data_IF_324908077653
#
_entry.id   IF_324908077653
#
_cell.length_a   1.000
_cell.length_b   1.000
_cell.length_c   1.000
_cell.angle_alpha   90.00
_cell.angle_beta   90.00
_cell.angle_gamma   90.00
#
_symmetry.space_group_name_H-M   'P 1'
#
loop_
_entity.id
_entity.type
_entity.pdbx_description
1 polymer ?
#
# COMPACT_ATOMS: atom_id res chain seq x y z
N UNK A 1 -20.65 49.30 2.84
CA UNK A 1 -21.79 49.26 3.57
C UNK A 1 -21.37 48.42 4.66
N UNK A 2 -20.92 47.99 5.96
CA UNK A 2 -20.95 46.72 6.16
C UNK A 2 -21.93 46.64 7.09
N UNK A 3 -22.68 45.34 6.54
CA UNK A 3 -23.96 44.92 6.68
C UNK A 3 -23.61 43.74 8.20
N UNK A 4 -23.38 43.75 9.35
CA UNK A 4 -23.51 42.98 9.88
C UNK A 4 -24.26 41.73 10.20
N UNK A 5 -24.36 40.84 9.78
CA UNK A 5 -25.10 39.52 9.90
C UNK A 5 -26.58 39.47 11.34
N UNK A 6 -26.98 40.30 11.13
CA UNK A 6 -28.25 40.22 12.26
C UNK A 6 -28.70 38.42 12.50
N UNK A 7 -28.28 38.16 13.17
CA UNK A 7 -28.72 36.69 13.70
C UNK A 7 -30.31 36.63 14.31
N UNK A 8 -31.12 36.18 13.19
CA UNK A 8 -32.58 36.03 13.90
C UNK A 8 -32.61 35.90 15.17
N UNK A 9 -33.53 36.01 16.41
CA UNK A 9 -33.87 35.97 17.74
C UNK A 9 -34.17 34.60 18.16
N UNK A 10 -34.50 34.04 17.14
CA UNK A 10 -35.37 32.53 17.35
C UNK A 10 -34.21 31.76 17.08
N UNK A 11 -33.62 31.64 15.71
CA UNK A 11 -32.31 31.56 15.72
C UNK A 11 -31.31 31.10 17.11
N UNK A 12 -30.87 32.18 17.45
CA UNK A 12 -30.39 32.10 18.50
C UNK A 12 -30.77 31.53 19.75
N UNK A 13 -31.92 31.62 20.41
CA UNK A 13 -32.59 30.99 21.21
C UNK A 13 -32.38 29.54 20.70
N UNK A 14 -32.85 28.95 19.96
CA UNK A 14 -32.98 27.49 19.39
C UNK A 14 -31.32 27.04 19.43
N UNK A 15 -30.42 27.55 19.20
CA UNK A 15 -29.00 27.03 19.50
C UNK A 15 -28.60 27.00 20.54
N UNK A 16 -29.55 27.78 21.62
CA UNK A 16 -28.87 28.26 23.17
C UNK A 16 -29.31 26.86 23.96
N UNK A 17 -30.43 26.39 23.28
CA UNK A 17 -31.31 25.65 24.30
C UNK A 17 -30.99 24.52 23.76
N UNK A 18 -30.23 24.22 22.35
CA UNK A 18 -29.77 22.43 22.09
C UNK A 18 -28.30 22.42 22.73
N UNK A 19 -27.66 23.76 23.15
CA UNK A 19 -26.12 23.75 23.49
C UNK A 19 -26.82 23.28 25.10
N UNK A 20 -27.68 24.22 25.65
CA UNK A 20 -28.14 23.90 27.22
C UNK A 20 -28.91 22.33 27.74
N UNK A 21 -29.23 21.99 26.14
CA UNK A 21 -29.46 20.59 26.86
C UNK A 21 -28.61 19.11 26.23
N UNK A 22 -27.19 19.94 25.11
CA UNK A 22 -26.73 18.99 25.25
C UNK A 22 -25.79 18.97 26.38
N UNK A 23 -25.69 19.87 27.32
CA UNK A 23 -24.67 20.20 27.97
C UNK A 23 -25.44 19.17 29.49
N UNK A 24 -26.39 19.34 29.71
CA UNK A 24 -27.18 18.65 30.51
C UNK A 24 -27.34 17.50 30.83
N UNK A 25 -27.43 16.89 29.38
CA UNK A 25 -27.32 15.64 28.79
C UNK A 25 -25.91 14.61 29.65
N UNK A 26 -25.16 15.10 29.85
CA UNK A 26 -24.29 14.46 30.70
C UNK A 26 -23.83 13.32 30.43
N UNK A 27 -23.20 12.90 28.93
CA UNK A 27 -23.17 11.71 28.54
C UNK A 27 -21.51 11.53 29.12
N UNK A 28 -21.09 11.77 30.15
CA UNK A 28 -19.27 11.89 30.73
C UNK A 28 -19.86 10.11 31.75
N UNK A 29 -20.96 9.63 31.68
CA UNK A 29 -21.03 8.61 32.25
C UNK A 29 -20.51 7.32 31.31
N UNK A 30 -20.25 7.30 30.11
CA UNK A 30 -19.73 5.85 28.96
C UNK A 30 -18.62 5.84 28.95
N UNK A 31 -17.38 6.49 29.40
CA UNK A 31 -15.92 6.51 29.30
C UNK A 31 -15.68 5.60 30.64
N UNK A 32 -15.95 6.02 31.51
CA UNK A 32 -15.60 5.37 32.35
C UNK A 32 -16.05 3.80 32.72
N UNK A 33 -17.04 3.64 32.01
CA UNK A 33 -17.68 1.91 32.12
C UNK A 33 -16.82 1.13 30.97
N UNK A 34 -16.44 1.63 30.01
CA UNK A 34 -15.44 1.03 28.69
C UNK A 34 -14.27 0.91 29.67
N UNK A 35 -13.79 1.70 30.14
CA UNK A 35 -12.35 1.87 30.91
C UNK A 35 -12.24 0.43 32.03
N UNK A 36 -13.48 0.52 33.29
CA UNK A 36 -13.30 -0.51 34.09
C UNK A 36 -13.81 -1.58 33.46
N UNK A 37 -14.62 -2.17 32.61
CA UNK A 37 -14.74 -3.21 31.93
C UNK A 37 -13.26 -3.32 31.05
N UNK A 38 -12.55 -3.03 30.59
CA UNK A 38 -11.24 -3.32 29.96
C UNK A 38 -10.14 -3.85 30.84
N UNK A 39 -10.19 -3.08 31.91
CA UNK A 39 -9.03 -3.13 33.40
C UNK A 39 -9.71 -4.86 33.40
N UNK A 40 -11.33 -5.01 33.83
CA UNK A 40 -10.91 -6.23 34.78
C UNK A 40 -10.92 -7.51 33.73
N UNK A 41 -10.91 -7.40 32.59
CA UNK A 41 -10.92 -8.09 31.16
C UNK A 41 -9.05 -8.75 31.44
N UNK A 42 -8.29 -7.54 31.46
CA UNK A 42 -6.90 -7.39 31.58
C UNK A 42 -6.69 -8.90 32.81
N UNK A 43 -7.02 -8.27 34.06
CA UNK A 43 -6.95 -9.36 35.05
C UNK A 43 -7.53 -10.37 35.11
N UNK A 44 -8.10 -10.37 34.27
CA UNK A 44 -8.78 -11.97 34.33
C UNK A 44 -8.38 -12.49 33.18
N UNK A 45 -7.35 -12.14 32.18
CA UNK A 45 -6.58 -12.86 31.10
C UNK A 45 -5.31 -12.89 31.66
N UNK A 46 -4.72 -12.00 32.90
CA UNK A 46 -3.17 -12.43 33.76
C UNK A 46 -3.25 -13.12 34.69
N UNK A 47 -5.04 -13.76 35.47
CA UNK A 47 -4.93 -14.83 36.17
C UNK A 47 -5.09 -15.94 35.07
N UNK A 48 -5.56 -16.39 34.24
CA UNK A 48 -5.08 -17.23 33.63
C UNK A 48 -4.21 -17.62 33.10
N UNK A 49 -3.22 -17.12 33.52
CA UNK A 49 -1.79 -17.74 33.02
C UNK A 49 -1.17 -18.00 34.20
N UNK A 50 -1.45 -18.26 35.14
CA UNK A 50 -0.33 -18.95 36.34
C UNK A 50 -1.13 -20.59 36.91
N UNK A 51 -1.20 -21.46 35.99
CA UNK A 51 -1.61 -23.22 36.54
C UNK A 51 -0.38 -24.09 35.39
N UNK A 52 -0.03 -24.52 36.08
CA UNK A 52 0.44 -26.02 36.34
C UNK A 52 1.00 -26.73 34.99
N UNK A 53 2.44 -27.12 35.11
CA UNK A 53 2.93 -28.23 33.79
C UNK A 53 3.89 -28.95 35.10
N UNK A 54 2.95 -29.76 35.85
CA UNK A 54 3.88 -30.96 36.96
C UNK A 54 4.29 -31.68 35.57
N UNK A 55 5.90 -32.38 35.73
CA UNK A 55 6.13 -33.22 34.96
C UNK A 55 7.53 -34.05 35.69
N UNK A 56 6.47 -35.14 37.07
CA UNK A 56 7.66 -35.85 37.38
C UNK A 56 7.71 -36.87 37.09
N UNK A 57 8.82 -37.11 36.56
CA UNK A 57 9.49 -38.63 36.26
C UNK A 57 11.17 -38.39 35.74
N UNK A 58 11.98 -39.12 36.32
CA UNK A 58 12.05 -40.26 37.01
C UNK A 58 13.66 -40.51 36.96
N UNK A 59 14.20 -41.07 38.19
CA UNK A 59 15.36 -41.28 38.59
C UNK A 59 16.13 -42.24 37.08
N UNK A 60 17.40 -42.11 37.36
CA UNK A 60 18.37 -43.16 36.66
C UNK A 60 19.82 -42.38 36.67
N UNK A 61 20.59 -42.33 37.94
CA UNK A 61 22.03 -42.83 37.48
C UNK A 61 22.04 -44.23 36.96
N UNK A 62 23.25 -44.20 35.84
CA UNK A 62 24.02 -45.24 35.77
C UNK A 62 25.29 -44.78 34.42
N UNK A 63 26.19 -44.57 34.53
CA UNK A 63 27.31 -44.68 33.70
C UNK A 63 27.75 -46.44 33.38
N UNK A 64 28.12 -47.16 33.13
CA UNK A 64 28.73 -47.37 31.99
C UNK A 64 29.12 -47.67 30.71
N UNK A 65 29.20 -47.81 29.82
CA UNK A 65 30.73 -48.58 29.25
C UNK A 65 31.09 -48.16 27.68
N UNK A 66 32.44 -48.07 27.27
CA UNK A 66 33.21 -47.48 26.44
C UNK A 66 33.03 -48.63 25.41
N UNK A 67 31.91 -48.70 24.21
CA UNK A 67 32.26 -49.71 23.10
C UNK A 67 33.23 -49.42 21.74
N UNK A 68 33.74 -50.25 21.31
CA UNK A 68 35.20 -50.02 20.87
C UNK A 68 34.36 -49.63 19.29
N UNK A 69 35.88 -48.19 19.49
CA UNK A 69 35.91 -47.55 17.73
C UNK A 69 35.75 -48.62 16.82
N UNK A 70 35.01 -48.03 15.57
CA UNK A 70 34.85 -49.04 14.35
C UNK A 70 36.32 -48.70 13.72
N UNK A 71 36.74 -49.79 13.15
CA UNK A 71 38.23 -49.55 12.43
C UNK A 71 37.72 -48.99 11.24
N UNK A 72 37.69 -47.98 10.05
CA UNK A 72 37.45 -47.10 9.27
C UNK A 72 38.15 -48.24 7.99
N UNK A 73 37.32 -49.26 7.56
CA UNK A 73 37.19 -49.73 6.44
C UNK A 73 37.40 -49.28 5.07
N UNK A 74 38.75 -49.52 4.64
CA UNK A 74 39.17 -48.19 3.25
C UNK A 74 38.54 -49.02 2.18
N UNK A 75 37.09 -48.34 2.11
CA UNK A 75 36.50 -47.73 0.64
C UNK A 75 37.33 -48.00 -0.88
N UNK A 76 37.28 -48.58 -1.54
CA UNK A 76 37.92 -48.26 -2.77
C UNK A 76 37.30 -47.32 -3.48
N UNK A 77 38.60 -46.27 -4.02
CA UNK A 77 38.93 -45.80 -4.66
C UNK A 77 38.52 -45.88 -6.07
N UNK A 78 36.87 -45.46 -6.59
CA UNK A 78 36.41 -45.34 -7.85
C UNK A 78 37.13 -44.17 -8.27
N UNK A 79 37.59 -45.15 -9.79
CA UNK A 79 38.40 -43.88 -10.51
C UNK A 79 36.97 -43.16 -11.56
N UNK A 80 36.54 -41.98 -11.13
CA UNK A 80 36.03 -41.32 -11.69
C UNK A 80 36.71 -41.64 -13.42
N UNK A 81 35.32 -41.98 -14.28
CA UNK A 81 35.19 -41.99 -15.49
C UNK A 81 35.30 -40.52 -15.78
N UNK A 82 35.80 -39.86 -16.93
CA UNK A 82 35.37 -38.32 -17.31
C UNK A 82 33.78 -38.00 -17.39
N UNK A 83 33.12 -37.41 -17.15
CA UNK A 83 31.55 -37.02 -17.50
C UNK A 83 31.82 -36.17 -18.87
N UNK A 84 30.89 -36.29 -19.59
CA UNK A 84 31.22 -35.96 -21.09
C UNK A 84 30.99 -34.24 -20.98
N UNK A 85 31.62 -33.54 -21.13
CA UNK A 85 31.82 -32.33 -21.50
C UNK A 85 30.16 -31.33 -22.15
N UNK A 86 29.26 -30.96 -21.42
CA UNK A 86 28.24 -30.44 -21.65
C UNK A 86 28.24 -29.70 -23.09
N UNK A 87 27.81 -29.82 -24.49
CA UNK A 87 27.71 -29.10 -25.12
C UNK A 87 27.48 -27.26 -24.81
N UNK A 88 27.81 -26.43 -25.80
CA UNK A 88 28.11 -25.13 -25.70
C UNK A 88 26.42 -24.81 -25.26
N UNK A 89 26.07 -24.28 -24.20
CA UNK A 89 24.69 -23.61 -24.40
C UNK A 89 24.96 -22.50 -25.51
N UNK A 90 23.83 -22.60 -26.63
CA UNK A 90 23.68 -21.18 -27.04
C UNK A 90 23.50 -20.05 -26.56
N UNK A 91 24.42 -19.18 -27.17
CA UNK A 91 23.96 -17.96 -26.47
C UNK A 91 23.00 -17.02 -26.92
N UNK A 92 22.27 -16.41 -26.11
CA UNK A 92 20.84 -16.22 -26.14
C UNK A 92 21.45 -15.09 -27.23
N UNK A 93 20.92 -15.05 -28.65
CA UNK A 93 20.48 -13.65 -29.17
C UNK A 93 20.06 -12.88 -29.07
N UNK A 94 20.76 -11.97 -28.17
CA UNK A 94 20.13 -10.31 -27.64
C UNK A 94 18.88 -9.92 -28.96
N UNK A 95 17.36 -10.47 -28.48
CA UNK A 95 16.49 -9.63 -29.33
C UNK A 95 16.28 -8.04 -29.52
N UNK A 96 16.32 -7.35 -30.54
CA UNK A 96 16.32 -5.90 -30.82
C UNK A 96 15.37 -5.73 -29.92
N UNK A 97 15.32 -4.92 -28.68
CA UNK A 97 14.94 -3.77 -27.84
C UNK A 97 14.16 -3.03 -28.40
N UNK A 98 12.82 -3.00 -29.17
CA UNK A 98 12.05 -2.20 -29.76
C UNK A 98 12.58 -0.96 -28.73
N UNK A 99 12.32 0.53 -29.35
CA UNK A 99 12.77 1.55 -28.77
C UNK A 99 10.81 1.80 -28.08
N UNK A 100 10.87 2.21 -27.02
CA UNK A 100 9.89 3.10 -26.23
C UNK A 100 8.49 3.19 -27.09
N UNK A 101 7.75 3.03 -27.35
CA UNK A 101 6.42 3.68 -27.90
C UNK A 101 6.79 5.12 -27.80
N UNK A 102 6.70 6.56 -27.67
CA UNK A 102 6.41 7.95 -27.43
C UNK A 102 5.19 7.76 -26.63
N UNK A 103 5.14 8.27 -25.58
CA UNK A 103 3.76 8.37 -24.70
C UNK A 103 2.73 9.20 -24.59
N UNK A 104 1.91 9.36 -25.05
CA UNK A 104 0.78 10.67 -25.21
C UNK A 104 0.12 11.14 -24.24
N UNK A 105 0.26 12.52 -23.80
CA UNK A 105 -0.41 12.88 -22.55
C UNK A 105 -1.71 13.08 -22.59
N UNK A 106 -2.35 12.75 -23.75
CA UNK A 106 -3.72 12.47 -24.19
C UNK A 106 -4.48 10.98 -24.34
N UNK A 107 -3.56 10.16 -23.82
CA UNK A 107 -3.73 8.57 -23.99
C UNK A 107 -3.31 7.69 -22.72
N UNK A 108 -3.85 7.70 -21.82
CA UNK A 108 -3.11 6.91 -20.56
C UNK A 108 -3.03 5.63 -20.51
N UNK A 109 -3.24 5.01 -22.29
CA UNK A 109 -2.88 3.47 -22.12
C UNK A 109 -1.13 3.52 -22.79
N UNK A 110 -1.31 4.44 -23.49
CA UNK A 110 0.22 4.42 -23.29
C UNK A 110 1.54 4.75 -22.52
N UNK A 111 0.60 5.65 -21.20
CA UNK A 111 2.00 6.21 -20.01
C UNK A 111 2.44 4.48 -19.37
N UNK A 112 3.93 4.89 -19.49
CA UNK A 112 4.30 3.97 -17.87
C UNK A 112 4.44 4.35 -16.63
N UNK A 113 4.01 3.01 -16.09
CA UNK A 113 4.66 3.62 -14.31
C UNK A 113 5.54 2.64 -14.05
N UNK A 114 6.52 4.01 -13.47
CA UNK A 114 7.60 3.65 -12.57
C UNK A 114 7.74 3.93 -11.32
N UNK A 115 8.36 3.85 -10.69
CA UNK A 115 9.17 4.33 -9.42
C UNK A 115 9.13 5.84 -8.60
N UNK A 116 8.97 6.59 -9.82
CA UNK A 116 9.12 8.23 -9.34
C UNK A 116 7.92 8.73 -10.77
N UNK A 117 7.20 8.11 -11.61
CA UNK A 117 6.23 9.01 -12.36
C UNK A 117 5.04 7.90 -12.69
N UNK A 118 4.26 8.67 -13.59
CA UNK A 118 3.12 8.11 -14.23
C UNK A 118 2.95 8.86 -15.19
N UNK A 119 2.95 7.92 -16.39
CA UNK A 119 2.88 8.74 -17.94
C UNK A 119 4.03 10.08 -18.23
N UNK A 120 3.34 11.17 -18.16
CA UNK A 120 3.79 12.47 -18.30
C UNK A 120 3.92 13.39 -16.60
N UNK A 121 3.57 12.85 -15.72
CA UNK A 121 3.61 13.42 -14.55
C UNK A 121 4.77 12.54 -13.94
N UNK A 122 5.71 13.61 -12.97
CA UNK A 122 6.70 13.08 -12.59
C UNK A 122 6.96 13.64 -10.92
N UNK A 123 7.25 12.72 -9.85
CA UNK A 123 7.71 13.39 -8.91
C UNK A 123 8.41 14.50 -8.60
N UNK A 124 8.22 15.56 -7.62
CA UNK A 124 8.71 16.68 -7.39
C UNK A 124 8.41 17.81 -8.86
N UNK A 125 7.46 17.43 -9.64
CA UNK A 125 6.88 18.29 -10.53
C UNK A 125 5.52 19.51 -10.13
N UNK A 126 5.86 20.70 -9.96
CA UNK A 126 4.79 21.49 -9.99
C UNK A 126 3.12 21.39 -9.77
N UNK A 127 2.47 21.73 -9.44
CA UNK A 127 0.54 21.00 -9.83
C UNK A 127 0.47 21.61 -10.69
N UNK A 128 0.67 23.22 -11.15
CA UNK A 128 0.23 23.83 -12.29
C UNK A 128 0.75 22.86 -13.18
N UNK A 129 1.88 22.89 -13.53
CA UNK A 129 2.69 22.17 -14.53
C UNK A 129 1.63 21.23 -14.65
N UNK A 130 1.69 20.13 -13.80
CA UNK A 130 1.11 19.05 -14.05
C UNK A 130 -0.64 19.29 -14.36
N UNK A 131 -1.09 20.42 -13.97
CA UNK A 131 -2.78 20.72 -14.38
C UNK A 131 -2.90 21.48 -16.05
N UNK A 132 -1.52 22.20 -16.31
CA UNK A 132 -1.73 22.82 -17.83
C UNK A 132 -1.39 21.39 -18.63
N UNK A 133 -0.30 20.88 -18.07
CA UNK A 133 -0.27 19.42 -19.60
C UNK A 133 -0.97 18.53 -19.85
N UNK A 134 -2.05 18.65 -18.16
CA UNK A 134 -3.22 17.55 -18.92
C UNK A 134 -4.64 18.36 -18.61
N UNK A 135 -4.33 19.09 -19.21
CA UNK A 135 -5.44 19.93 -19.21
C UNK A 135 -6.80 19.30 -20.36
N UNK A 136 -6.21 18.13 -21.23
CA UNK A 136 -7.29 17.28 -21.63
C UNK A 136 -8.50 16.59 -20.62
N UNK A 137 -8.13 16.16 -19.71
CA UNK A 137 -8.92 15.46 -18.85
C UNK A 137 -9.71 16.56 -17.74
N UNK A 138 -10.77 15.69 -17.33
CA UNK A 138 -11.73 16.79 -16.49
C UNK A 138 -11.03 16.77 -15.02
N UNK A 139 -10.88 18.10 -14.45
CA UNK A 139 -10.66 18.33 -12.81
C UNK A 139 -11.69 18.17 -12.28
N UNK A 140 -11.65 17.39 -11.23
CA UNK A 140 -12.63 16.95 -10.33
C UNK A 140 -12.09 17.59 -8.92
N UNK A 141 -10.94 18.19 -9.05
CA UNK A 141 -10.64 18.75 -7.85
C UNK A 141 -11.56 19.60 -7.16
N UNK A 142 -12.06 19.42 -5.86
CA UNK A 142 -12.43 19.87 -4.84
C UNK A 142 -11.98 21.33 -4.44
N UNK A 143 -12.45 22.60 -4.73
CA UNK A 143 -11.61 23.33 -4.47
C UNK A 143 -10.80 23.67 -2.89
N UNK A 144 -11.70 22.71 -2.14
CA UNK A 144 -11.25 23.09 -0.68
C UNK A 144 -9.84 22.27 -0.54
N UNK A 145 -9.67 21.20 -1.65
CA UNK A 145 -8.14 20.59 -1.82
C UNK A 145 -7.18 21.03 -2.43
N UNK A 146 -7.81 22.56 -2.38
CA UNK A 146 -6.38 23.47 -3.60
C UNK A 146 -5.62 24.44 -2.59
N UNK A 147 -4.64 24.22 -2.73
CA UNK A 147 -3.30 23.97 -3.81
C UNK A 147 -2.65 22.72 -3.95
N UNK A 148 -3.12 21.86 -2.57
CA UNK A 148 -2.30 20.66 -2.47
C UNK A 148 -2.62 19.10 -2.91
N UNK A 149 -3.52 19.48 -3.73
CA UNK A 149 -3.64 18.30 -4.56
C UNK A 149 -4.87 18.23 -5.59
N UNK A 150 -4.47 17.39 -6.89
CA UNK A 150 -4.81 17.63 -7.92
C UNK A 150 -5.67 16.32 -8.45
N UNK A 151 -7.17 16.24 -8.52
CA UNK A 151 -7.78 14.83 -8.90
C UNK A 151 -8.31 15.13 -10.50
N UNK A 152 -8.41 14.32 -11.28
CA UNK A 152 -7.79 14.03 -12.96
C UNK A 152 -8.69 13.06 -13.19
N UNK A 153 -9.97 13.06 -13.50
CA UNK A 153 -11.10 11.81 -14.36
C UNK A 153 -10.33 11.81 -15.07
N UNK A 154 -10.34 10.36 -16.00
CA UNK A 154 -9.32 9.79 -16.92
C UNK A 154 -10.57 9.10 -17.97
N UNK A 155 -10.16 9.02 -18.93
CA UNK A 155 -11.40 8.22 -20.10
C UNK A 155 -11.64 7.11 -19.62
N UNK A 156 -10.82 6.29 -18.96
CA UNK A 156 -11.57 4.90 -18.79
C UNK A 156 -12.43 4.86 -17.30
N UNK A 157 -13.03 5.88 -16.65
CA UNK A 157 -13.18 6.86 -15.44
C UNK A 157 -12.38 6.42 -14.25
N UNK A 158 -11.30 5.81 -14.48
CA UNK A 158 -10.16 6.45 -13.55
C UNK A 158 -10.06 7.79 -13.25
N UNK A 159 -9.51 7.64 -11.61
CA UNK A 159 -9.30 8.70 -11.18
C UNK A 159 -7.22 9.01 -11.12
N UNK A 160 -6.70 9.96 -11.92
CA UNK A 160 -5.11 10.05 -11.48
C UNK A 160 -5.18 11.34 -10.49
N UNK A 161 -4.57 10.73 -9.20
CA UNK A 161 -4.42 12.12 -7.72
C UNK A 161 -2.79 12.33 -7.92
N UNK A 162 -2.83 13.85 -7.61
CA UNK A 162 -1.56 14.31 -7.72
C UNK A 162 -1.50 15.15 -5.94
N UNK A 163 -0.38 14.63 -5.00
CA UNK A 163 -0.96 15.34 -3.94
C UNK A 163 0.55 15.77 -3.83
N UNK A 164 0.45 17.03 -3.00
CA UNK A 164 2.02 18.04 -2.11
C UNK A 164 1.61 17.23 -0.35
N UNK A 165 2.52 16.46 -0.30
CA UNK A 165 2.16 16.15 1.29
C UNK A 165 3.52 17.02 1.91
N UNK A 166 4.50 17.61 1.79
CA UNK A 166 5.09 18.57 2.08
C UNK A 166 4.87 20.35 2.10
N UNK A 167 3.71 20.50 1.44
CA UNK A 167 3.34 22.07 1.34
C UNK A 167 4.23 22.09 0.17
N UNK A 168 4.91 22.02 -0.89
CA UNK A 168 5.67 22.65 -1.57
C UNK A 168 4.55 22.98 -3.14
N UNK A 169 3.72 22.45 -2.77
CA UNK A 169 2.87 22.60 -4.53
C UNK A 169 3.66 22.07 -5.54
N UNK A 170 4.18 20.77 -5.13
CA UNK A 170 4.77 20.08 -5.75
C UNK A 170 4.36 18.30 -5.81
N UNK A 171 4.47 17.63 -6.66
CA UNK A 171 3.75 15.79 -6.73
C UNK A 171 4.95 15.42 -6.17
N UNK A 172 4.47 14.87 -4.57
CA UNK A 172 5.20 13.93 -3.76
C UNK A 172 4.40 12.77 -3.89
N UNK A 173 3.49 12.50 -4.04
CA UNK A 173 2.30 10.85 -4.22
C UNK A 173 1.71 11.25 -5.46
N UNK A 174 1.66 10.39 -6.09
CA UNK A 174 0.94 10.43 -7.61
C UNK A 174 0.53 9.17 -7.23
N UNK A 175 -0.87 9.07 -7.83
CA UNK A 175 -1.98 8.04 -7.50
C UNK A 175 -2.83 7.64 -8.89
N UNK A 176 -3.30 6.31 -8.84
CA UNK A 176 -4.32 6.13 -9.88
C UNK A 176 -5.27 5.02 -9.25
N UNK A 177 -6.25 4.97 -9.33
CA UNK A 177 -7.67 4.75 -8.54
C UNK A 177 -8.48 4.16 -9.49
N UNK A 178 -8.41 2.76 -9.59
CA UNK A 178 -9.55 1.83 -10.02
C UNK A 178 -11.17 2.18 -9.24
N UNK A 179 -11.95 2.04 -9.78
CA UNK A 179 -13.67 1.69 -9.42
C UNK A 179 -14.33 0.56 -10.29
N UNK A 180 -15.01 -0.28 -9.25
CA UNK A 180 -15.38 -1.82 -9.75
C UNK A 180 -16.32 -0.62 -10.66
N UNK A 181 -16.30 -1.67 -12.51
CA UNK A 181 -17.01 -1.48 -13.00
C UNK A 181 -16.05 -0.45 -14.03
N UNK A 182 -15.11 0.25 -13.59
CA UNK A 182 -14.16 1.23 -14.55
C UNK A 182 -13.76 0.27 -16.16
N UNK A 183 -13.41 0.71 -17.07
CA UNK A 183 -12.85 0.43 -18.38
C UNK A 183 -11.24 -0.04 -18.06
N UNK A 184 -10.45 -0.89 -17.41
CA UNK A 184 -9.13 -0.08 -16.74
C UNK A 184 -8.23 -1.16 -18.12
N UNK A 185 -8.73 -1.32 -19.35
CA UNK A 185 -7.72 -1.39 -20.07
C UNK A 185 -7.30 -0.60 -20.51
N UNK A 186 -7.38 0.49 -20.41
CA UNK A 186 -7.08 1.89 -21.10
C UNK A 186 -5.78 2.30 -19.99
N UNK A 187 -5.65 1.74 -18.79
CA UNK A 187 -5.29 2.41 -17.78
C UNK A 187 -3.63 1.91 -17.75
N UNK A 188 -2.57 3.27 -17.31
CA UNK A 188 -1.39 2.92 -17.47
C UNK A 188 -0.43 1.41 -16.94
N UNK A 189 0.14 1.21 -17.57
CA UNK A 189 0.90 -0.06 -16.85
C UNK A 189 2.32 -0.08 -16.42
N UNK A 190 2.68 -0.60 -15.73
CA UNK A 190 4.20 -1.12 -15.58
C UNK A 190 5.14 -1.46 -16.29
N UNK A 191 6.35 -1.92 -16.69
CA UNK A 191 6.87 -2.37 -17.30
C UNK A 191 6.68 -3.86 -17.55
N UNK A 192 6.70 -4.61 -16.45
CA UNK A 192 5.81 -5.46 -16.47
C UNK A 192 4.82 -5.97 -16.16
N UNK A 193 3.80 -5.07 -17.17
CA UNK A 193 2.45 -5.16 -17.72
C UNK A 193 1.34 -4.86 -16.58
N UNK A 194 1.86 -5.27 -15.09
CA UNK A 194 1.13 -4.78 -14.14
C UNK A 194 0.40 -3.16 -14.39
N UNK A 195 -0.84 -3.64 -14.47
CA UNK A 195 -2.01 -1.91 -14.01
C UNK A 195 -3.13 -2.12 -13.23
N UNK A 196 -3.97 -1.69 -13.15
CA UNK A 196 -5.66 -1.58 -12.29
C UNK A 196 -6.05 -2.80 -12.82
N UNK A 197 -7.32 -3.48 -12.37
CA UNK A 197 -7.71 -4.75 -12.49
C UNK A 197 -6.51 -6.22 -13.26
N UNK A 198 -5.38 -6.32 -12.70
CA UNK A 198 -4.58 -7.60 -12.61
C UNK A 198 -4.92 -8.05 -11.26
N UNK A 199 -4.74 -9.34 -11.89
CA UNK A 199 -5.19 -10.40 -10.49
C UNK A 199 -3.54 -10.27 -9.31
N UNK A 200 -3.83 -10.33 -8.04
CA UNK A 200 -2.89 -10.76 -7.42
C UNK A 200 -1.84 -11.63 -7.44
N UNK A 201 -1.84 -12.71 -7.87
CA UNK A 201 -1.37 -13.48 -8.87
C UNK A 201 -0.59 -13.45 -9.97
N UNK A 202 -0.67 -12.25 -11.02
CA UNK A 202 -0.62 -11.96 -11.87
C UNK A 202 0.86 -10.69 -11.30
N UNK A 203 0.58 -9.97 -10.21
CA UNK A 203 1.12 -9.28 -9.44
C UNK A 203 2.46 -10.08 -8.76
N UNK A 204 1.88 -11.07 -7.80
CA UNK A 204 2.99 -11.89 -7.20
C UNK A 204 3.86 -12.43 -8.31
N UNK A 205 3.88 -12.78 -9.26
CA UNK A 205 4.71 -13.40 -10.65
C UNK A 205 5.60 -12.26 -10.63
N UNK A 206 4.70 -10.67 -11.18
CA UNK A 206 5.45 -10.11 -11.89
C UNK A 206 6.77 -9.28 -10.94
N UNK A 207 6.12 -9.64 -9.72
CA UNK A 207 7.48 -8.59 -8.47
C UNK A 207 7.11 -9.86 -7.54
N UNK A 208 8.45 -10.76 -7.58
CA UNK A 208 8.66 -11.82 -6.62
C UNK A 208 9.10 -10.93 -5.16
N UNK A 209 9.69 -9.88 -5.03
CA UNK A 209 9.94 -9.36 -4.20
C UNK A 209 9.24 -8.16 -3.51
N UNK A 210 8.19 -8.49 -3.80
CA UNK A 210 6.58 -7.31 -2.95
C UNK A 210 6.74 -7.65 -1.46
N UNK A 211 6.82 -6.54 -0.80
CA UNK A 211 6.17 -7.35 0.43
C UNK A 211 5.23 -6.48 0.81
N UNK A 212 4.12 -7.16 1.38
CA UNK A 212 2.97 -6.51 1.75
C UNK A 212 2.78 -5.61 2.74
N UNK A 213 2.94 -4.65 2.73
CA UNK A 213 2.94 -3.63 4.03
C UNK A 213 1.81 -2.90 5.08
N UNK A 214 0.37 -3.63 4.28
CA UNK A 214 -0.79 -3.30 5.12
C UNK A 214 -2.03 -4.02 4.69
N UNK A 215 -2.67 -4.22 5.39
CA UNK A 215 -4.01 -4.72 5.15
C UNK A 215 -4.81 -3.92 5.77
N UNK A 216 -6.31 -4.00 5.18
CA UNK A 216 -7.69 -3.13 5.90
C UNK A 216 -8.66 -3.80 5.74
N UNK A 217 -9.38 -3.97 6.48
CA UNK A 217 -11.01 -4.48 6.93
C UNK A 217 -10.80 -6.11 5.86
N UNK A 218 -9.46 -6.99 6.04
CA UNK A 218 -9.24 -8.29 5.26
C UNK A 218 -10.01 -7.88 3.92
N UNK A 219 -10.25 -6.93 3.48
CA UNK A 219 -10.38 -6.69 2.04
C UNK A 219 -9.66 -6.30 1.24
N UNK A 220 -8.86 -5.39 1.81
CA UNK A 220 -7.71 -4.36 0.85
C UNK A 220 -6.36 -4.76 1.25
N UNK A 221 -5.12 -5.10 0.77
CA UNK A 221 -3.84 -5.37 1.00
C UNK A 221 -3.55 -4.53 -0.24
N UNK A 222 -2.51 -4.52 0.53
CA UNK A 222 -0.98 -3.11 0.10
C UNK A 222 0.03 -4.19 0.00
N UNK A 223 0.57 -4.07 -1.15
CA UNK A 223 1.83 -4.38 -1.90
C UNK A 223 3.14 -3.47 -1.83
N UNK A 224 4.17 -3.68 -1.95
CA UNK A 224 5.26 -2.30 -1.81
C UNK A 224 6.45 -3.25 -2.14
N UNK A 225 6.42 -2.92 -3.78
CA UNK A 225 7.71 -2.48 -3.95
C UNK A 225 8.59 -1.21 -3.67
N UNK A 226 9.98 -1.17 -3.09
CA UNK A 226 10.67 -0.35 -2.40
C UNK A 226 12.36 -0.08 -3.48
N UNK A 227 12.19 0.75 -4.27
CA UNK A 227 14.08 0.46 -4.97
C UNK A 227 15.15 0.99 -3.50
N UNK A 228 16.18 1.38 -3.78
CA UNK A 228 17.18 1.35 -3.82
C UNK A 228 17.44 2.57 -3.23
N UNK A 229 16.54 4.06 -3.53
CA UNK A 229 16.72 5.31 -3.45
C UNK A 229 15.44 5.75 -2.56
N UNK A 230 15.01 4.76 -2.09
CA UNK A 230 13.75 4.63 -0.93
C UNK A 230 12.51 4.87 -1.37
N UNK A 231 12.16 5.34 -2.71
CA UNK A 231 11.28 5.49 -3.31
C UNK A 231 9.94 4.40 -3.60
N UNK A 232 8.99 4.41 -4.03
CA UNK A 232 8.26 3.39 -3.66
C UNK A 232 7.13 3.02 -4.95
N UNK A 233 6.40 2.26 -5.21
CA UNK A 233 5.14 1.47 -6.04
C UNK A 233 4.09 0.90 -5.08
N UNK A 234 3.24 0.95 -4.60
CA UNK A 234 2.21 0.88 -3.95
C UNK A 234 1.18 -0.06 -4.29
N UNK A 235 0.91 -1.00 -4.42
CA UNK A 235 -0.28 -1.50 -5.22
C UNK A 235 -1.36 -2.16 -4.39
N UNK A 236 -2.61 -1.27 -4.40
CA UNK A 236 -3.84 -1.93 -3.17
C UNK A 236 -4.73 -2.97 -4.05
N UNK A 237 -4.51 -3.98 -3.57
CA UNK A 237 -5.68 -4.88 -4.17
C UNK A 237 -6.65 -5.18 -3.22
N UNK A 238 -7.76 -5.48 -3.77
CA UNK A 238 -8.80 -5.32 -3.58
C UNK A 238 -9.63 -6.27 -4.08
N UNK A 239 -10.66 -6.88 -3.66
CA UNK A 239 -11.02 -8.34 -3.79
C UNK A 239 -9.83 -9.67 -5.22
N UNK A 240 -8.98 -9.10 -4.56
CA UNK A 240 -7.98 -10.13 -5.52
C UNK A 240 -7.59 -9.49 -7.05
N UNK A 241 -8.08 -8.80 -6.89
CA UNK A 241 -7.53 -7.51 -8.26
C UNK A 241 -6.89 -6.17 -7.83
N UNK A 242 -5.92 -5.53 -8.74
CA UNK A 242 -5.07 -3.98 -8.21
C UNK A 242 -5.93 -3.18 -8.25
N UNK A 243 -7.16 -2.56 -7.36
CA UNK A 243 -7.54 -0.93 -7.53
C UNK A 243 -6.97 -0.18 -7.45
N UNK A 244 -5.85 0.10 -6.96
CA UNK A 244 -4.72 1.28 -6.70
C UNK A 244 -3.60 1.43 -6.93
N UNK A 245 -3.06 2.38 -7.64
CA UNK A 245 -1.16 2.35 -7.63
C UNK A 245 -0.84 3.23 -7.07
N UNK A 246 0.13 3.42 -6.59
CA UNK A 246 0.40 4.84 -5.83
C UNK A 246 2.00 4.61 -6.04
N UNK A 247 2.39 6.30 -6.02
CA UNK A 247 4.47 6.43 -6.48
C UNK A 247 4.39 7.47 -5.53
N UNK A 248 5.62 7.17 -4.49
CA UNK A 248 5.76 8.07 -3.39
C UNK A 248 6.87 7.69 -2.97
N UNK A 249 7.60 8.84 -1.59
CA UNK A 249 8.30 8.24 -0.84
C UNK A 249 7.54 8.03 0.67
N UNK A 250 6.08 8.38 1.17
CA UNK A 250 5.40 7.63 2.00
C UNK A 250 5.16 6.00 1.88
N UNK A 251 5.62 5.56 2.72
CA UNK A 251 5.31 4.09 3.30
C UNK A 251 3.76 3.52 3.13
N UNK A 252 2.81 4.25 3.44
CA UNK A 252 1.30 4.29 3.16
C UNK A 252 0.62 5.30 2.48
N UNK A 253 -0.77 5.05 1.84
CA UNK A 253 -1.68 5.44 1.20
C UNK A 253 -1.89 6.94 1.97
N UNK A 254 -1.73 8.20 1.62
CA UNK A 254 -1.85 9.04 2.55
C UNK A 254 -3.36 9.24 2.74
N UNK A 255 -3.63 9.54 4.08
CA UNK A 255 -5.11 9.92 3.87
C UNK A 255 -6.02 11.23 3.68
N UNK A 256 -7.01 11.32 2.66
CA UNK A 256 -7.57 12.65 2.52
C UNK A 256 -7.26 13.77 3.11
N UNK A 257 -6.19 14.15 2.29
CA UNK A 257 -5.98 15.72 2.80
C UNK A 257 -6.52 16.49 2.30
N UNK A 258 -8.01 16.80 2.00
CA UNK A 258 -8.69 17.58 1.77
C UNK A 258 -8.95 17.63 3.14
N UNK A 259 -8.78 19.56 3.83
CA UNK A 259 -9.90 19.58 5.17
C UNK A 259 -11.32 19.05 4.76
N UNK A 260 -11.81 18.63 5.90
CA UNK A 260 -13.06 18.51 5.85
C UNK A 260 -13.44 19.31 7.07
#
# INVERSE_FOLDING_TARGET
>A
MNGEPTFDPRRKAAIRELVVTTAADGRYGRVRKHTALVVTLVLVALGISGGSVAYALGSGLLAPEAAPTPTPSASPTVTATPSPTPPPVPTPTATPTQAPAAEDPADPSTWRIDVDRMGPVTLGRPLADVKAELSTFSDETDPICLPFSLYLGLPDRTTLRVIDDNGQVTADTIELLGRPGNDVSLSPKTAEGIGLGSTAEALAAAYPDLVKTGEYNNTSVQYTLTRSDGRRIIFKVISGEVQGIQIGAESSMPPERCPA
#
